data_IF_000358325835
#
_entry.id   IF_000358325835
#
_cell.length_a   1.000
_cell.length_b   1.000
_cell.length_c   1.000
_cell.angle_alpha   90.00
_cell.angle_beta   90.00
_cell.angle_gamma   90.00
#
_symmetry.space_group_name_H-M   'P 1'
#
loop_
_entity.id
_entity.type
_entity.pdbx_description
1 polymer ?
#
# COMPACT_ATOMS: atom_id res chain seq x y z
N UNK A 1 -9.34 16.48 18.99
CA UNK A 1 -9.79 17.52 18.33
C UNK A 1 -9.08 19.03 18.97
N UNK A 2 -8.55 19.95 18.31
CA UNK A 2 -7.96 21.06 18.90
C UNK A 2 -9.41 21.83 19.39
N UNK A 3 -9.70 22.65 20.30
CA UNK A 3 -10.34 23.76 20.92
C UNK A 3 -10.42 24.72 20.12
N UNK A 4 -11.49 25.29 19.15
CA UNK A 4 -11.47 26.27 18.44
C UNK A 4 -10.97 27.11 19.18
N UNK A 5 -9.99 28.07 18.56
CA UNK A 5 -9.80 29.56 19.37
C UNK A 5 -11.06 30.76 19.18
N UNK A 6 -11.09 31.05 20.50
CA UNK A 6 -12.61 31.90 20.52
C UNK A 6 -12.49 33.27 19.54
N UNK A 7 -13.17 33.59 18.93
CA UNK A 7 -12.96 34.37 17.67
C UNK A 7 -13.47 35.51 18.29
N UNK A 8 -12.48 36.70 18.58
CA UNK A 8 -12.27 37.99 19.45
C UNK A 8 -12.44 39.14 17.95
N UNK A 9 -12.67 38.52 17.16
CA UNK A 9 -12.40 39.62 15.76
C UNK A 9 -13.77 40.09 14.91
N UNK A 10 -13.63 41.07 14.30
CA UNK A 10 -14.48 41.87 13.57
C UNK A 10 -14.68 41.04 12.29
N UNK A 11 -15.91 40.73 11.72
CA UNK A 11 -16.44 40.56 10.17
C UNK A 11 -16.71 38.81 10.15
N UNK A 12 -16.63 38.20 9.26
CA UNK A 12 -17.52 36.74 9.51
C UNK A 12 -16.52 35.64 10.03
N UNK A 13 -16.83 34.80 11.07
CA UNK A 13 -16.72 34.03 11.32
C UNK A 13 -15.42 33.09 11.00
N UNK A 14 -14.19 32.21 10.68
CA UNK A 14 -13.69 31.34 10.45
C UNK A 14 -13.98 30.18 10.69
N UNK A 15 -14.39 29.34 9.07
CA UNK A 15 -15.06 28.20 9.42
C UNK A 15 -13.67 27.52 9.44
N UNK A 16 -12.56 27.57 9.72
CA UNK A 16 -11.75 26.46 9.78
C UNK A 16 -10.97 26.95 11.01
N UNK A 17 -10.28 26.07 11.94
CA UNK A 17 -9.75 26.43 13.14
C UNK A 17 -8.30 27.05 12.21
N UNK A 18 -8.24 28.28 13.05
CA UNK A 18 -7.01 28.70 12.41
C UNK A 18 -5.43 28.50 13.37
N UNK A 19 -4.72 28.21 13.34
CA UNK A 19 -3.31 27.86 13.44
C UNK A 19 -2.67 28.82 14.41
N UNK A 20 -2.48 28.20 15.23
CA UNK A 20 -1.69 28.93 16.27
C UNK A 20 -0.31 28.67 16.52
N UNK A 21 0.47 29.43 17.29
CA UNK A 21 1.78 29.76 17.49
C UNK A 21 2.30 28.05 18.02
N UNK A 22 1.29 27.44 18.50
CA UNK A 22 2.01 26.47 19.46
C UNK A 22 1.48 24.75 17.88
N UNK A 23 0.83 25.11 17.70
CA UNK A 23 0.20 24.21 16.55
C UNK A 23 0.59 24.43 14.87
N UNK A 24 1.92 24.85 15.25
CA UNK A 24 2.24 24.86 13.28
C UNK A 24 2.60 23.39 12.88
N UNK A 25 2.44 23.31 11.74
CA UNK A 25 2.77 22.01 11.22
C UNK A 25 4.74 21.63 11.00
N UNK A 26 4.68 20.59 11.30
CA UNK A 26 5.91 19.81 11.35
C UNK A 26 6.50 18.70 10.05
N UNK A 27 7.52 19.58 9.67
CA UNK A 27 8.08 18.44 8.83
C UNK A 27 8.19 17.19 9.17
N UNK A 28 8.16 16.14 8.04
CA UNK A 28 8.39 14.29 8.59
C UNK A 28 9.55 14.14 8.50
N UNK A 29 10.50 15.07 7.96
CA UNK A 29 12.04 15.39 8.30
C UNK A 29 12.66 15.43 9.91
N UNK A 30 11.90 16.81 10.28
CA UNK A 30 11.43 17.01 11.59
C UNK A 30 11.29 16.37 12.67
N UNK A 31 9.94 15.86 12.41
CA UNK A 31 8.85 14.80 12.97
C UNK A 31 10.20 13.60 13.61
N UNK A 32 10.87 13.13 12.10
CA UNK A 32 11.39 11.69 12.22
C UNK A 32 12.87 11.96 13.78
N UNK A 33 13.59 12.94 13.23
CA UNK A 33 14.80 13.95 13.77
C UNK A 33 14.41 14.07 15.32
N UNK A 34 13.10 14.41 15.53
CA UNK A 34 12.75 14.42 17.11
C UNK A 34 12.26 13.10 17.69
N UNK A 35 12.07 11.85 17.10
CA UNK A 35 11.86 10.88 17.45
C UNK A 35 13.07 10.18 18.58
N UNK A 36 12.49 9.89 19.87
CA UNK A 36 14.10 8.90 20.43
C UNK A 36 14.17 7.91 19.50
N UNK A 37 15.57 7.57 20.10
CA UNK A 37 16.20 6.19 19.45
C UNK A 37 15.42 4.69 19.07
N UNK A 38 14.57 5.01 20.43
CA UNK A 38 14.15 3.50 20.97
C UNK A 38 12.61 3.52 19.69
N UNK A 39 12.42 4.94 19.52
CA UNK A 39 11.28 4.26 18.68
C UNK A 39 11.32 3.43 17.35
N UNK A 40 12.47 3.17 16.89
CA UNK A 40 13.07 2.75 15.69
C UNK A 40 13.62 1.37 15.94
N UNK A 41 12.46 0.32 15.37
CA UNK A 41 12.61 -0.94 15.41
C UNK A 41 13.77 -1.84 14.33
N UNK A 42 14.55 -2.60 14.25
CA UNK A 42 14.28 -3.65 13.38
C UNK A 42 14.15 -4.61 12.50
N UNK A 43 13.33 -4.31 11.46
CA UNK A 43 12.14 -5.21 10.60
C UNK A 43 12.87 -5.69 9.74
N UNK A 44 12.89 -7.05 9.68
CA UNK A 44 13.16 -8.16 8.38
C UNK A 44 12.02 -8.42 7.81
N UNK A 45 12.16 -8.10 5.90
CA UNK A 45 11.04 -8.05 5.11
C UNK A 45 11.85 -9.49 4.02
N UNK A 46 10.80 -9.67 3.40
CA UNK A 46 11.22 -10.19 1.87
C UNK A 46 10.95 -9.65 0.74
N UNK A 47 11.81 -9.60 -0.26
CA UNK A 47 11.20 -9.32 -1.48
C UNK A 47 11.52 -10.44 -2.17
N UNK A 48 10.20 -11.18 -3.28
CA UNK A 48 11.06 -11.70 -4.07
C UNK A 48 11.64 -13.53 -3.03
N UNK A 49 12.32 -14.25 -3.58
CA UNK A 49 12.92 -15.43 -3.50
C UNK A 49 13.83 -14.74 -2.39
N UNK A 50 14.56 -13.76 -2.77
CA UNK A 50 16.00 -13.58 -2.29
C UNK A 50 15.87 -13.90 -0.51
N UNK A 51 17.83 -13.36 -0.12
CA UNK A 51 17.68 -13.19 1.32
C UNK A 51 16.84 -11.98 1.61
N UNK A 52 16.15 -12.07 3.27
CA UNK A 52 15.60 -11.62 3.62
C UNK A 52 16.28 -10.00 4.42
N UNK A 53 15.88 -9.01 3.57
CA UNK A 53 16.23 -7.41 3.95
C UNK A 53 15.73 -7.31 4.95
N UNK A 54 16.59 -6.40 5.76
CA UNK A 54 16.77 -5.87 7.07
C UNK A 54 16.41 -3.87 6.82
N UNK A 55 15.73 -3.61 7.91
CA UNK A 55 16.07 -1.89 8.07
C UNK A 55 15.28 -1.49 9.37
N UNK A 56 15.70 -0.17 9.47
CA UNK A 56 15.33 0.23 11.18
C UNK A 56 13.90 1.06 10.77
N UNK A 57 12.89 1.02 11.79
CA UNK A 57 11.71 1.75 10.80
C UNK A 57 10.89 1.94 12.41
N UNK A 58 10.52 3.41 12.23
CA UNK A 58 9.44 4.37 13.32
C UNK A 58 7.90 4.14 12.80
N UNK A 59 7.27 3.96 13.13
CA UNK A 59 5.59 4.35 12.86
C UNK A 59 4.64 5.31 13.82
N UNK A 60 4.59 6.23 13.24
CA UNK A 60 3.73 7.53 14.36
C UNK A 60 2.02 7.48 13.54
N UNK A 61 1.64 8.02 14.37
CA UNK A 61 -0.23 8.55 14.04
C UNK A 61 -0.17 9.75 13.64
N UNK A 62 -0.37 10.39 12.45
CA UNK A 62 0.30 11.55 12.37
C UNK A 62 -1.17 12.23 11.51
N UNK A 63 -1.57 13.29 11.59
CA UNK A 63 -2.80 13.93 10.69
C UNK A 63 -2.03 14.83 9.52
N UNK A 64 -1.86 14.84 8.17
CA UNK A 64 -1.22 15.50 7.27
C UNK A 64 -2.05 16.81 7.40
N UNK A 65 -1.20 18.14 7.23
CA UNK A 65 -1.64 19.21 7.46
C UNK A 65 -1.50 20.07 6.45
N UNK A 66 -1.59 19.68 4.93
CA UNK A 66 -1.95 20.55 4.10
C UNK A 66 -2.93 19.65 3.29
N UNK A 67 -3.22 20.64 2.17
CA UNK A 67 -4.48 20.50 0.82
C UNK A 67 -5.68 21.19 1.77
N UNK A 68 -6.68 21.33 0.83
CA UNK A 68 -7.86 21.72 0.95
C UNK A 68 -9.02 20.44 1.68
N UNK A 69 -8.77 20.34 2.91
CA UNK A 69 -9.73 19.32 3.69
C UNK A 69 -10.70 20.35 3.77
N UNK A 70 -11.97 19.71 2.79
CA UNK A 70 -13.46 20.26 2.76
C UNK A 70 -13.50 20.80 4.18
N UNK A 71 -14.11 21.92 3.58
CA UNK A 71 -14.57 22.85 5.04
C UNK A 71 -14.68 22.26 6.49
N UNK A 72 -14.17 22.77 7.45
CA UNK A 72 -14.42 22.17 8.47
C UNK A 72 -14.37 20.95 9.02
N UNK A 73 -13.32 20.01 8.53
CA UNK A 73 -13.28 18.63 8.37
C UNK A 73 -12.02 18.55 9.33
N UNK A 74 -11.72 17.69 10.06
CA UNK A 74 -10.55 17.19 10.79
C UNK A 74 -10.25 16.34 10.06
N UNK A 75 -8.93 16.10 9.43
CA UNK A 75 -8.75 14.50 8.69
C UNK A 75 -8.63 13.52 9.54
N UNK A 76 -8.58 12.50 9.15
CA UNK A 76 -8.33 11.53 10.50
C UNK A 76 -6.79 10.99 10.52
N UNK A 77 -6.73 10.58 11.15
CA UNK A 77 -5.16 10.44 11.50
C UNK A 77 -4.98 8.98 11.00
N UNK A 78 -3.23 9.15 10.13
CA UNK A 78 -2.96 8.57 9.28
C UNK A 78 -1.45 7.41 10.01
N UNK A 79 -0.90 6.46 9.86
CA UNK A 79 0.30 6.03 9.65
C UNK A 79 1.24 6.34 9.43
N UNK A 80 2.37 7.50 9.88
CA UNK A 80 3.90 7.77 9.18
C UNK A 80 4.66 6.38 9.10
N UNK A 81 5.22 5.61 8.34
CA UNK A 81 6.44 4.85 8.44
C UNK A 81 7.47 5.81 8.07
N UNK A 82 8.88 5.52 9.03
CA UNK A 82 9.45 6.27 8.64
C UNK A 82 10.87 5.36 8.68
N UNK A 83 11.62 4.97 7.24
CA UNK A 83 12.76 4.17 7.22
C UNK A 83 14.13 4.89 7.27
N UNK A 84 14.63 4.58 8.33
CA UNK A 84 16.67 5.01 8.72
C UNK A 84 17.30 4.19 8.62
N UNK A 85 18.06 3.73 7.53
CA UNK A 85 18.89 2.60 7.50
C UNK A 85 20.06 3.32 8.54
N UNK A 86 20.34 1.85 9.08
CA UNK A 86 21.84 2.14 9.87
C UNK A 86 23.04 2.94 9.69
N UNK A 87 23.37 3.82 9.85
CA UNK A 87 25.01 4.40 9.37
C UNK A 87 24.30 5.95 8.55
N UNK A 88 23.07 5.72 8.00
CA UNK A 88 22.57 6.92 7.77
C UNK A 88 22.71 7.72 8.31
N UNK A 89 22.74 9.08 8.23
CA UNK A 89 22.96 10.79 9.06
C UNK A 89 21.42 11.02 9.02
N UNK A 90 20.41 10.78 8.18
CA UNK A 90 19.09 10.82 8.12
C UNK A 90 18.26 9.94 7.31
N UNK A 91 16.43 10.21 7.59
CA UNK A 91 15.58 8.91 6.92
C UNK A 91 15.66 9.15 5.73
N UNK A 92 16.01 8.29 5.00
CA UNK A 92 16.03 7.42 3.26
C UNK A 92 14.38 7.82 3.32
N UNK A 93 13.61 7.25 3.43
CA UNK A 93 12.12 7.08 3.05
C UNK A 93 11.16 7.54 3.96
N UNK A 94 9.67 8.21 3.67
CA UNK A 94 8.53 8.36 4.51
C UNK A 94 7.63 7.72 3.59
N UNK A 95 6.98 7.16 4.50
CA UNK A 95 5.41 6.39 3.81
C UNK A 95 3.89 7.07 4.72
N UNK A 96 2.99 7.10 4.24
CA UNK A 96 2.02 7.23 4.74
C UNK A 96 1.32 6.29 4.44
N UNK A 97 0.38 5.65 5.26
CA UNK A 97 -0.29 4.64 5.48
C UNK A 97 -2.14 4.72 5.75
N UNK A 98 -2.93 4.21 4.95
CA UNK A 98 -4.12 4.10 6.05
C UNK A 98 -4.84 3.09 6.62
N UNK A 99 -3.69 1.91 6.61
CA UNK A 99 -4.27 0.98 7.78
C UNK A 99 -5.23 1.38 8.95
N UNK A 100 -5.68 0.03 9.49
CA UNK A 100 -6.12 0.28 10.77
C UNK A 100 -5.02 0.81 11.66
N UNK A 101 -5.52 1.20 12.92
CA UNK A 101 -4.73 1.80 13.98
C UNK A 101 -4.11 1.07 14.89
N UNK A 102 -4.83 -0.14 15.07
CA UNK A 102 -4.37 -1.74 15.66
C UNK A 102 -3.02 -2.99 14.56
N UNK A 103 -2.93 -1.99 13.25
CA UNK A 103 -1.58 -2.24 12.59
C UNK A 103 -0.27 -2.83 13.38
N UNK A 104 0.39 -3.98 13.42
CA UNK A 104 1.29 -4.15 13.87
C UNK A 104 2.36 -3.67 12.96
N UNK A 105 3.79 -2.71 13.21
CA UNK A 105 4.74 -2.20 12.60
C UNK A 105 5.20 -3.15 11.81
N UNK A 106 5.31 -4.65 11.65
CA UNK A 106 5.59 -5.78 10.51
C UNK A 106 4.73 -5.91 9.72
N UNK A 107 3.61 -5.44 9.92
CA UNK A 107 2.57 -5.22 8.22
C UNK A 107 2.57 -4.16 8.29
N UNK A 108 2.95 -3.02 9.06
CA UNK A 108 3.05 -1.66 7.84
C UNK A 108 4.23 -1.72 7.08
N UNK A 109 5.31 -2.11 7.70
CA UNK A 109 6.51 -2.39 6.77
C UNK A 109 6.50 -3.83 5.30
N UNK A 110 6.11 -4.53 5.51
CA UNK A 110 5.18 -5.49 4.70
C UNK A 110 4.29 -4.71 3.32
N UNK A 111 3.60 -3.79 3.78
CA UNK A 111 2.57 -3.51 3.14
C UNK A 111 3.98 -2.08 2.52
N UNK A 112 4.36 -1.24 2.54
CA UNK A 112 5.04 -0.31 2.45
C UNK A 112 6.43 -0.75 1.11
N UNK A 113 6.70 -2.26 1.25
CA UNK A 113 7.28 -2.66 0.27
C UNK A 113 6.65 -3.39 -0.83
N UNK A 114 5.07 -3.98 -0.99
CA UNK A 114 4.82 -4.47 -2.22
C UNK A 114 5.25 -3.90 -3.57
N UNK A 115 5.53 -2.70 -3.10
CA UNK A 115 5.21 -2.07 -4.47
C UNK A 115 5.79 -2.68 -5.44
N UNK A 116 7.31 -3.52 -4.92
CA UNK A 116 7.70 -4.61 -6.05
C UNK A 116 7.56 -5.46 -6.86
N UNK A 117 5.92 -5.69 -5.89
CA UNK A 117 5.10 -6.97 -6.84
C UNK A 117 4.51 -6.52 -7.94
N UNK A 118 4.08 -5.39 -7.59
CA UNK A 118 3.28 -4.86 -8.72
C UNK A 118 4.55 -5.27 -10.43
N UNK A 119 5.48 -4.37 -9.89
CA UNK A 119 6.28 -4.28 -10.91
C UNK A 119 7.03 -6.06 -11.73
N UNK A 120 6.75 -6.22 -10.85
CA UNK A 120 7.28 -8.07 -11.27
C UNK A 120 6.13 -8.51 -11.92
N UNK A 121 4.74 -8.75 -11.12
CA UNK A 121 3.52 -9.48 -11.86
C UNK A 121 3.64 -8.47 -13.45
N UNK A 122 3.64 -7.27 -13.65
CA UNK A 122 3.59 -6.70 -14.46
C UNK A 122 4.67 -7.11 -15.49
N UNK A 123 5.90 -7.24 -15.32
CA UNK A 123 6.79 -7.77 -16.23
C UNK A 123 6.31 -9.51 -16.41
N UNK A 124 5.99 -10.37 -15.63
CA UNK A 124 5.46 -11.41 -15.80
C UNK A 124 4.34 -11.54 -16.77
N UNK A 125 3.42 -10.74 -16.64
CA UNK A 125 2.30 -10.58 -17.34
C UNK A 125 3.01 -10.27 -19.27
N UNK A 126 4.02 -8.88 -19.14
CA UNK A 126 4.45 -8.59 -20.27
C UNK A 126 5.19 -10.14 -21.20
N UNK A 127 6.44 -10.63 -20.21
CA UNK A 127 7.00 -11.57 -20.88
C UNK A 127 6.54 -13.09 -20.93
N UNK A 128 5.96 -13.47 -19.76
CA UNK A 128 5.15 -14.89 -19.77
C UNK A 128 4.00 -15.47 -20.28
N UNK A 129 3.09 -13.86 -19.81
CA UNK A 129 1.67 -14.34 -20.56
C UNK A 129 1.34 -13.18 -21.91
N UNK A 130 2.62 -12.91 -22.45
CA UNK A 130 2.28 -11.97 -23.70
C UNK A 130 1.38 -10.86 -23.52
N UNK A 131 1.18 -9.90 -22.59
CA UNK A 131 0.27 -9.07 -22.67
C UNK A 131 1.25 -8.05 -23.93
N UNK A 132 2.41 -7.71 -24.09
CA UNK A 132 3.40 -7.40 -24.59
C UNK A 132 3.23 -7.73 -26.15
N UNK A 133 2.46 -8.65 -26.33
CA UNK A 133 3.11 -9.54 -27.89
C UNK A 133 1.82 -8.90 -28.86
N UNK A 134 0.81 -7.95 -28.64
CA UNK A 134 -0.42 -7.88 -29.33
C UNK A 134 0.20 -6.67 -30.10
N UNK A 135 0.46 -7.58 -31.55
CA UNK A 135 0.63 -6.88 -32.76
C UNK A 135 -0.60 -6.14 -33.19
N UNK A 136 -1.99 -6.53 -33.21
CA UNK A 136 -3.16 -5.75 -33.70
C UNK A 136 -3.08 -4.46 -33.82
N UNK A 137 -4.21 -3.95 -34.35
CA UNK A 137 -4.51 -2.33 -34.70
C UNK A 137 -5.65 -2.08 -33.78
N UNK A 138 -6.63 -2.90 -33.95
CA UNK A 138 -7.77 -2.68 -33.46
C UNK A 138 -8.66 -2.65 -31.78
N UNK A 139 -8.90 -1.66 -31.04
CA UNK A 139 -9.35 -1.26 -29.68
C UNK A 139 -9.52 -2.88 -29.37
N UNK A 140 -10.79 -3.57 -29.70
CA UNK A 140 -11.56 -5.07 -29.71
C UNK A 140 -10.38 -5.47 -28.92
N UNK A 141 -9.57 -6.15 -30.34
CA UNK A 141 -8.66 -6.97 -29.89
C UNK A 141 -7.53 -6.91 -28.76
N UNK A 142 -7.35 -5.70 -28.88
CA UNK A 142 -6.23 -4.98 -27.89
C UNK A 142 -6.64 -5.88 -26.20
N UNK A 143 -8.33 -5.24 -25.87
CA UNK A 143 -9.17 -5.67 -24.55
C UNK A 143 -8.94 -6.81 -24.66
N UNK A 144 -9.29 -7.79 -25.80
CA UNK A 144 -9.45 -8.83 -25.48
C UNK A 144 -8.45 -9.92 -25.49
N UNK A 145 -7.31 -9.66 -26.07
CA UNK A 145 -5.98 -10.04 -25.62
C UNK A 145 -5.24 -9.63 -24.03
N UNK A 146 -5.33 -8.29 -23.51
CA UNK A 146 -5.60 -7.94 -22.58
C UNK A 146 -6.26 -8.73 -21.25
N UNK A 147 -7.82 -9.18 -21.76
CA UNK A 147 -8.18 -9.52 -20.65
C UNK A 147 -7.85 -11.17 -20.73
N UNK A 148 -7.60 -11.50 -21.57
CA UNK A 148 -7.38 -13.20 -21.38
C UNK A 148 -5.26 -13.23 -20.62
N UNK A 149 -5.03 -12.04 -21.05
CA UNK A 149 -3.54 -12.25 -20.15
C UNK A 149 -3.51 -12.09 -19.02
N UNK A 150 -4.67 -11.41 -18.67
CA UNK A 150 -4.53 -10.90 -17.09
C UNK A 150 -5.34 -12.15 -16.29
N UNK A 151 -6.52 -12.69 -16.81
CA UNK A 151 -7.21 -13.83 -16.53
C UNK A 151 -6.37 -15.08 -16.39
N UNK A 152 -5.49 -15.52 -17.30
CA UNK A 152 -4.33 -16.24 -16.99
C UNK A 152 -3.28 -16.39 -15.94
N UNK A 153 -2.49 -15.14 -15.61
CA UNK A 153 -2.48 -14.80 -14.90
C UNK A 153 -2.64 -15.03 -13.10
N UNK A 154 -3.92 -14.41 -13.26
CA UNK A 154 -4.97 -14.83 -12.27
C UNK A 154 -5.15 -15.88 -11.89
N UNK A 155 -5.97 -16.69 -12.97
CA UNK A 155 -5.67 -18.26 -12.58
C UNK A 155 -4.54 -18.78 -12.05
N UNK A 156 -3.18 -18.41 -12.77
CA UNK A 156 -1.70 -19.03 -12.17
C UNK A 156 -2.02 -18.80 -10.44
N UNK A 157 -1.46 -17.41 -10.26
CA UNK A 157 -1.53 -17.01 -9.05
C UNK A 157 -2.46 -17.50 -8.11
N UNK A 158 -3.80 -17.37 -8.46
CA UNK A 158 -4.54 -18.59 -7.55
C UNK A 158 -4.03 -19.94 -7.39
N UNK A 159 -4.10 -20.92 -8.30
CA UNK A 159 -3.29 -21.95 -7.73
C UNK A 159 -2.21 -22.25 -7.26
N UNK A 160 -1.15 -21.28 -7.38
CA UNK A 160 -0.21 -20.72 -6.44
C UNK A 160 -0.58 -20.94 -5.05
N UNK A 161 -1.32 -20.03 -4.87
CA UNK A 161 -2.21 -19.23 -3.61
C UNK A 161 -2.62 -20.43 -3.08
N UNK A 162 -3.17 -21.60 -3.80
CA UNK A 162 -3.51 -22.75 -3.18
C UNK A 162 -2.73 -23.66 -2.91
N UNK A 163 -2.09 -24.01 -3.32
CA UNK A 163 -0.51 -24.79 -3.68
C UNK A 163 0.18 -24.23 -2.31
N UNK A 164 0.45 -22.86 -1.91
CA UNK A 164 1.54 -22.67 -0.91
C UNK A 164 0.70 -22.90 0.59
N UNK A 165 -0.76 -23.46 0.62
CA UNK A 165 -1.29 -23.25 2.12
C UNK A 165 -0.68 -24.30 2.33
N UNK A 166 0.01 -24.53 3.86
CA UNK A 166 0.23 -25.53 4.84
C UNK A 166 -0.44 -26.42 4.54
N UNK A 167 -0.11 -27.92 4.21
CA UNK A 167 -1.30 -28.87 4.39
C UNK A 167 -1.09 -29.31 5.89
N UNK A 168 -1.93 -28.78 6.26
CA UNK A 168 -2.60 -29.17 8.08
C UNK A 168 -3.78 -29.89 7.59
N UNK A 169 -3.86 -31.28 7.47
CA UNK A 169 -4.78 -32.14 7.29
C UNK A 169 -4.80 -33.01 6.25
N UNK A 170 -4.84 -34.00 6.11
CA UNK A 170 -5.45 -35.56 5.29
C UNK A 170 -5.73 -34.40 4.31
N UNK A 171 -5.16 -34.87 2.95
CA UNK A 171 -5.62 -35.01 1.50
C UNK A 171 -6.95 -35.57 1.06
N UNK A 172 -7.84 -34.93 1.19
CA UNK A 172 -9.25 -35.27 0.28
C UNK A 172 -9.43 -34.70 -1.09
N UNK A 173 -8.43 -35.34 -1.78
CA UNK A 173 -8.63 -35.23 -2.98
C UNK A 173 -10.32 -34.89 -3.44
N UNK A 174 -10.44 -33.54 -3.77
CA UNK A 174 -11.83 -33.32 -4.37
C UNK A 174 -11.66 -32.87 -5.45
N UNK A 175 -12.28 -33.88 -6.54
CA UNK A 175 -12.17 -33.80 -7.85
C UNK A 175 -12.86 -32.55 -8.50
N UNK A 176 -12.42 -31.43 -8.72
CA UNK A 176 -13.03 -30.05 -8.90
C UNK A 176 -13.77 -30.60 -10.24
N UNK A 177 -14.98 -30.83 -10.43
CA UNK A 177 -15.41 -30.66 -11.67
C UNK A 177 -15.07 -29.59 -12.16
N UNK A 178 -14.55 -29.23 -13.43
CA UNK A 178 -14.40 -28.51 -14.45
C UNK A 178 -15.52 -27.83 -14.71
N UNK A 179 -16.27 -26.46 -14.79
CA UNK A 179 -17.44 -26.21 -15.64
C UNK A 179 -17.22 -26.45 -17.16
N UNK A 180 -18.09 -27.41 -17.43
CA UNK A 180 -18.59 -27.59 -18.57
C UNK A 180 -18.91 -26.26 -19.37
N UNK A 181 -18.64 -25.42 -20.18
CA UNK A 181 -18.90 -24.76 -21.15
C UNK A 181 -20.45 -25.29 -21.65
N UNK A 182 -21.85 -24.47 -21.85
CA UNK A 182 -22.58 -24.85 -22.36
C UNK A 182 -22.17 -24.59 -23.74
N UNK A 183 -22.37 -26.25 -24.16
CA UNK A 183 -22.12 -26.24 -26.28
C UNK A 183 -23.56 -25.43 -27.02
N UNK A 184 -22.85 -24.20 -27.43
CA UNK A 184 -23.92 -23.24 -28.06
C UNK A 184 -23.78 -21.77 -28.19
N UNK A 185 -22.42 -21.16 -28.05
CA UNK A 185 -22.56 -19.59 -28.71
C UNK A 185 -21.10 -19.51 -29.31
N UNK A 186 -21.70 -19.82 -30.42
CA UNK A 186 -20.65 -19.68 -32.04
C UNK A 186 -21.71 -18.83 -32.68
N UNK A 187 -21.21 -16.74 -33.04
CA UNK A 187 -21.40 -16.02 -33.64
C UNK A 187 -21.04 -16.61 -35.02
#
# INVERSE_FOLDING_TARGET
>A
PLPPKPYGGTGRRPVMPQRTAQLQPMSVKALALSLPPQSFHTISWREGTNEPLSGRFAAVRVRHAGGNAGKGRVRPRQWLLIEWPAGDAEPSKYVLSTLPEDTPINELVSAAHQRWRIERDYQDLKQDFGLGHYEGRGWRGFHHHASLSIAAYGFLMAERLIADKPVGGKKNFVERQVPVLPKGYIP
#
